data_IF_195271910642
#
_entry.id   IF_195271910642
#
_cell.length_a   1.000
_cell.length_b   1.000
_cell.length_c   1.000
_cell.angle_alpha   90.00
_cell.angle_beta   90.00
_cell.angle_gamma   90.00
#
_symmetry.space_group_name_H-M   'P 1'
#
loop_
_entity.id
_entity.type
_entity.pdbx_description
1 polymer ?
#
# COMPACT_ATOMS: atom_id res chain seq x y z
N UNK A 1 -19.31 -15.14 2.86
CA UNK A 1 -17.45 -15.32 2.62
C UNK A 1 -18.14 -13.94 1.38
N UNK A 2 -17.52 -12.63 1.81
CA UNK A 2 -17.44 -11.56 0.87
C UNK A 2 -16.70 -11.64 -0.11
N UNK A 3 -17.18 -12.19 -1.36
CA UNK A 3 -15.68 -12.33 -2.34
C UNK A 3 -14.85 -11.19 -2.26
N UNK A 4 -13.89 -11.25 -2.33
CA UNK A 4 -12.61 -9.92 -2.87
C UNK A 4 -12.44 -9.93 -4.24
N UNK A 5 -13.17 -8.80 -4.70
CA UNK A 5 -12.54 -8.28 -6.27
C UNK A 5 -11.07 -8.76 -6.67
N UNK A 6 -11.28 -9.03 -7.89
CA UNK A 6 -10.16 -9.13 -7.97
C UNK A 6 -9.84 -7.65 -8.77
N UNK A 7 -8.58 -6.97 -7.63
CA UNK A 7 -7.80 -5.64 -7.23
C UNK A 7 -7.39 -5.71 -8.72
N UNK A 8 -6.98 -4.31 -9.32
CA UNK A 8 -6.11 -4.33 -10.82
C UNK A 8 -4.74 -4.03 -10.16
N UNK A 9 -4.02 -4.93 -10.28
CA UNK A 9 -2.58 -4.38 -9.51
C UNK A 9 -2.23 -3.26 -9.85
N UNK A 10 -2.11 -3.21 -11.17
CA UNK A 10 -1.50 -1.75 -11.60
C UNK A 10 -2.06 -0.48 -11.25
N UNK A 11 -3.65 -0.11 -11.06
CA UNK A 11 -3.59 0.68 -9.86
C UNK A 11 -3.27 0.95 -8.46
N UNK A 12 -2.80 -0.20 -8.06
CA UNK A 12 -2.14 -0.83 -6.79
C UNK A 12 -1.00 -0.17 -6.98
N UNK A 13 -0.15 -0.14 -7.61
CA UNK A 13 1.05 0.05 -7.69
C UNK A 13 1.54 1.33 -8.29
N UNK A 14 0.29 2.16 -8.90
CA UNK A 14 0.49 3.27 -9.34
C UNK A 14 -0.17 4.59 -8.34
N UNK A 15 -1.19 4.16 -7.33
CA UNK A 15 -0.91 4.63 -5.78
C UNK A 15 -0.02 4.33 -5.02
N UNK A 16 0.34 2.72 -4.61
CA UNK A 16 1.75 2.35 -3.68
C UNK A 16 3.16 2.90 -4.15
N UNK A 17 3.30 3.21 -5.21
CA UNK A 17 4.69 3.52 -5.89
C UNK A 17 4.81 5.12 -6.14
N UNK A 18 3.46 5.84 -6.03
CA UNK A 18 3.47 6.71 -5.81
C UNK A 18 3.65 8.07 -4.62
N UNK A 19 3.43 6.50 -4.08
CA UNK A 19 3.22 7.54 -2.38
C UNK A 19 3.93 6.97 -1.09
N UNK A 20 4.22 5.79 -1.39
CA UNK A 20 5.12 4.78 -0.42
C UNK A 20 5.94 3.77 -0.48
N UNK A 21 7.55 4.87 -1.65
CA UNK A 21 8.85 4.27 -1.29
C UNK A 21 9.71 4.95 0.27
N UNK A 22 9.29 3.86 1.04
CA UNK A 22 10.27 3.96 2.49
C UNK A 22 11.67 4.01 2.39
N UNK A 23 11.71 2.78 1.05
CA UNK A 23 13.56 2.31 1.30
C UNK A 23 14.08 2.97 0.21
N UNK A 24 13.33 4.43 -0.61
CA UNK A 24 13.93 4.72 -1.44
C UNK A 24 14.49 4.13 -3.06
N UNK A 25 14.01 2.89 -3.58
CA UNK A 25 14.24 2.28 -3.95
C UNK A 25 13.62 2.45 -5.87
N UNK A 26 12.54 3.16 -5.90
CA UNK A 26 12.80 3.43 -6.86
C UNK A 26 13.48 4.53 -7.84
N UNK A 27 13.64 4.00 -8.74
CA UNK A 27 15.14 4.22 -9.87
C UNK A 27 14.57 5.15 -10.67
N UNK A 28 15.24 6.24 -11.85
CA UNK A 28 14.72 6.88 -12.51
C UNK A 28 13.38 6.89 -13.21
N UNK A 29 12.62 8.07 -13.60
CA UNK A 29 11.66 7.60 -14.31
C UNK A 29 10.25 6.85 -13.41
N UNK A 30 10.27 6.33 -12.01
CA UNK A 30 9.91 5.59 -11.28
C UNK A 30 9.83 4.13 -11.63
N UNK A 31 10.77 3.44 -12.23
CA UNK A 31 11.21 2.23 -12.73
C UNK A 31 11.40 1.46 -10.99
N UNK A 32 10.66 0.31 -10.75
CA UNK A 32 11.34 -0.36 -9.42
C UNK A 32 11.71 -1.55 -9.35
N UNK A 33 12.90 -2.13 -8.92
CA UNK A 33 13.38 -3.82 -9.09
C UNK A 33 12.70 -4.72 -8.87
N UNK A 34 12.42 -5.41 -9.75
CA UNK A 34 12.00 -6.67 -10.34
C UNK A 34 11.03 -7.47 -8.62
N UNK A 35 12.48 -7.91 -8.45
CA UNK A 35 12.83 -8.17 -6.92
C UNK A 35 11.98 -7.50 -5.76
N UNK A 36 11.60 -6.48 -5.73
CA UNK A 36 10.57 -5.89 -4.87
C UNK A 36 9.21 -5.50 -4.84
N UNK A 37 8.99 -5.90 -6.50
CA UNK A 37 7.67 -5.91 -6.76
C UNK A 37 6.82 -6.57 -6.39
N UNK A 38 7.22 -8.11 -6.34
CA UNK A 38 6.28 -8.59 -5.36
C UNK A 38 5.54 -8.70 -4.11
N UNK A 39 6.82 -8.44 -3.85
CA UNK A 39 6.25 -8.11 -2.17
C UNK A 39 5.51 -6.75 -1.59
N UNK A 40 5.83 -5.47 -2.62
CA UNK A 40 5.13 -4.41 -2.40
C UNK A 40 3.50 -4.52 -3.09
N UNK A 41 3.46 -5.48 -4.07
CA UNK A 41 2.47 -5.80 -4.60
C UNK A 41 1.79 -6.77 -3.15
N UNK A 42 2.14 -7.79 -2.37
CA UNK A 42 1.86 -8.70 -1.68
C UNK A 42 0.72 -7.46 -0.62
N UNK A 43 1.73 -6.59 -0.55
CA UNK A 43 1.75 -5.36 1.19
C UNK A 43 -0.04 -4.52 0.38
N UNK A 44 0.62 -4.01 -0.81
CA UNK A 44 -0.97 -3.47 -1.79
C UNK A 44 -1.95 -4.09 -1.67
N UNK A 45 -1.79 -5.45 -2.02
CA UNK A 45 -3.13 -6.63 -2.38
C UNK A 45 -3.91 -6.56 -0.82
N UNK A 46 -3.13 -6.59 0.36
CA UNK A 46 -3.31 -6.68 1.75
C UNK A 46 -4.40 -5.67 2.34
N UNK A 47 -3.71 -4.45 1.92
CA UNK A 47 -4.46 -3.32 2.51
C UNK A 47 -5.04 -2.78 1.62
N UNK A 48 -5.64 -2.83 0.34
CA UNK A 48 -6.72 -2.92 0.10
C UNK A 48 -8.05 -4.02 0.01
N UNK A 49 -7.67 -5.45 0.15
CA UNK A 49 -8.32 -6.14 1.06
C UNK A 49 -8.96 -6.10 2.43
N UNK A 50 -7.87 -5.18 3.44
CA UNK A 50 -8.53 -5.06 4.28
C UNK A 50 -9.59 -3.93 4.39
N UNK A 51 -9.40 -3.01 3.64
CA UNK A 51 -10.26 -1.89 3.23
C UNK A 51 -11.60 -2.27 2.96
N UNK A 52 -11.56 -3.59 1.66
CA UNK A 52 -13.01 -3.78 0.94
C UNK A 52 -13.14 -5.00 2.81
N UNK A 53 -12.74 -5.27 3.07
CA UNK A 53 -13.61 -5.77 4.54
C UNK A 53 -14.13 -5.16 5.71
N UNK A 54 -13.91 -3.74 5.69
CA UNK A 54 -14.03 -2.61 6.59
C UNK A 54 -13.17 -2.23 7.39
N UNK A 55 -12.34 -2.88 7.49
CA UNK A 55 -11.11 -2.00 8.06
C UNK A 55 -11.08 -0.58 8.11
N UNK A 56 -11.05 0.34 9.02
CA UNK A 56 -10.58 1.65 9.14
C UNK A 56 -9.00 1.78 8.59
N UNK A 57 -9.09 3.29 7.67
CA UNK A 57 -8.06 3.72 7.42
C UNK A 57 -6.86 4.05 8.34
N UNK A 58 -7.10 4.24 9.73
CA UNK A 58 -6.38 3.78 10.62
C UNK A 58 -5.43 2.75 10.65
N UNK A 59 -6.15 1.33 10.90
CA UNK A 59 -6.07 0.14 11.00
C UNK A 59 -4.97 -0.09 10.03
N UNK A 60 -4.95 0.39 8.52
CA UNK A 60 -4.39 -0.08 7.52
C UNK A 60 -3.21 0.73 7.32
N UNK A 61 -3.49 2.13 7.45
CA UNK A 61 -2.00 3.12 7.65
C UNK A 61 -0.71 2.15 8.81
N UNK A 62 -1.81 2.14 10.03
CA UNK A 62 -0.78 1.21 10.76
C UNK A 62 -0.54 -0.03 10.42
N UNK A 63 -0.71 -0.77 9.67
CA UNK A 63 -0.26 -1.97 8.51
C UNK A 63 0.88 -1.84 7.84
N UNK A 64 0.76 -0.79 7.21
CA UNK A 64 1.56 -0.29 6.08
C UNK A 64 3.05 0.41 7.30
N UNK A 65 2.41 1.00 7.99
CA UNK A 65 3.93 0.95 9.04
C UNK A 65 4.68 -0.42 9.71
N UNK A 66 4.14 -0.81 10.09
CA UNK A 66 4.39 -2.53 10.41
C UNK A 66 5.28 -2.42 9.39
N UNK A 67 4.77 -3.13 8.26
CA UNK A 67 5.36 -3.55 7.18
C UNK A 67 6.80 -2.75 7.07
N UNK A 68 6.92 -1.29 6.81
CA UNK A 68 8.13 -0.85 7.06
C UNK A 68 8.82 -0.95 7.82
N UNK A 69 8.27 -1.59 9.03
CA UNK A 69 9.48 -1.40 10.68
C UNK A 69 9.76 -2.84 10.58
N UNK A 70 8.98 -3.73 10.04
CA UNK A 70 9.14 -5.42 10.51
C UNK A 70 9.45 -6.07 9.40
N UNK A 71 8.75 -5.84 8.26
CA UNK A 71 9.49 -6.59 6.87
C UNK A 71 10.52 -5.91 6.49
N UNK A 72 10.34 -4.76 6.29
CA UNK A 72 11.73 -3.67 5.72
C UNK A 72 12.81 -3.47 6.62
N UNK A 73 12.73 -3.84 8.19
CA UNK A 73 13.66 -3.32 8.82
C UNK A 73 13.95 -2.00 9.21
N UNK A 74 13.27 -1.05 9.03
CA UNK A 74 13.08 0.40 9.11
C UNK A 74 13.14 0.84 10.28
N UNK A 75 13.78 1.51 10.61
CA UNK A 75 13.97 2.31 12.33
C UNK A 75 12.46 3.71 11.76
N UNK A 76 11.61 3.53 12.66
CA UNK A 76 10.90 4.95 13.00
C UNK A 76 11.19 5.86 12.69
N UNK A 77 11.16 6.16 11.09
CA UNK A 77 11.71 8.01 10.68
C UNK A 77 10.17 8.89 10.65
N UNK A 78 10.55 10.43 11.21
CA UNK A 78 9.86 11.07 10.15
C UNK A 78 9.07 11.11 8.82
N UNK A 79 7.98 10.95 8.94
CA UNK A 79 6.90 10.93 7.83
C UNK A 79 6.70 9.08 7.37
N UNK A 80 6.67 8.56 8.31
CA UNK A 80 6.37 7.16 7.48
C UNK A 80 4.65 6.98 7.78
N UNK A 81 4.04 7.31 8.92
CA UNK A 81 2.40 7.64 9.52
C UNK A 81 1.86 8.59 8.21
N UNK A 82 2.79 9.90 7.89
CA UNK A 82 2.39 10.39 6.49
C UNK A 82 1.79 9.62 5.26
N UNK A 83 3.16 9.08 5.09
CA UNK A 83 2.60 8.27 3.79
C UNK A 83 2.08 7.18 4.02
N UNK A 84 2.21 6.43 5.06
CA UNK A 84 0.74 5.51 5.04
C UNK A 84 -0.22 5.81 5.32
N UNK A 85 -0.76 6.70 5.79
CA UNK A 85 -2.30 7.67 5.50
C UNK A 85 -2.86 7.86 4.20
N UNK A 86 -1.62 9.18 3.52
CA UNK A 86 -1.76 8.96 2.37
C UNK A 86 -2.22 7.99 1.39
N UNK A 87 -1.51 6.74 1.38
CA UNK A 87 -1.36 5.49 0.27
C UNK A 87 -2.51 5.20 0.81
N UNK A 88 -3.60 4.78 1.96
CA UNK A 88 -4.78 4.63 2.42
C UNK A 88 -5.69 5.26 2.10
N UNK A 89 -5.72 6.40 1.85
CA UNK A 89 -6.77 7.21 1.53
C UNK A 89 -6.95 7.14 0.40
N UNK A 90 -5.91 7.13 -0.62
CA UNK A 90 -6.04 6.88 -2.15
C UNK A 90 -6.66 5.59 -2.54
N UNK A 91 -5.94 4.32 -1.80
CA UNK A 91 -6.46 2.99 -1.99
C UNK A 91 -7.94 2.59 -1.50
N UNK A 92 -8.84 3.62 -0.48
CA UNK A 92 -10.03 3.85 0.26
C UNK A 92 -10.66 4.02 -0.74
N UNK A 93 -10.54 5.45 -1.73
CA UNK A 93 -11.24 5.67 -3.31
C UNK A 93 -11.43 5.07 -3.94
N UNK A 94 -10.20 4.61 -4.08
CA UNK A 94 -9.94 2.81 -5.34
C UNK A 94 -10.90 1.91 -5.03
N UNK A 95 -10.94 1.57 -3.73
CA UNK A 95 -11.85 0.35 -2.88
C UNK A 95 -13.03 0.97 -3.34
N UNK A 96 -13.37 1.91 -2.89
CA UNK A 96 -14.99 2.34 -3.16
C UNK A 96 -15.24 2.45 -4.39
N UNK A 97 -14.59 2.93 -5.27
CA UNK A 97 -14.69 2.76 -6.57
C UNK A 97 -15.63 1.46 -7.35
N UNK A 98 -14.52 0.95 -6.72
CA UNK A 98 -14.75 -1.03 -7.18
C UNK A 98 -16.89 -1.25 -6.75
N UNK A 99 -17.30 -0.54 -6.11
CA UNK A 99 -18.54 -1.16 -5.32
C UNK A 99 -19.60 -0.16 -6.26
N UNK A 100 -19.60 0.53 -6.87
CA UNK A 100 -20.13 1.45 -7.59
C UNK A 100 -20.86 0.23 -9.06
#
# INVERSE_FOLDING_TARGET
>A
MTSIPTFKLSCLRDIGWGHWDPIGIAGPNGSWPEEAADEYDSYLLQAAAKLWNGQSNADVADYLVEMETEHMGLSAMPGFRERAVTVTEELRSYVEGLRR
#
